data_IF_331859787275
#
_entry.id   IF_331859787275
#
_cell.length_a   1.000
_cell.length_b   1.000
_cell.length_c   1.000
_cell.angle_alpha   90.00
_cell.angle_beta   90.00
_cell.angle_gamma   90.00
#
_symmetry.space_group_name_H-M   'P 1'
#
loop_
_entity.id
_entity.type
_entity.pdbx_description
1 polymer ?
#
# COMPACT_ATOMS: atom_id res chain seq x y z
N UNK A 1 27.48 23.13 -14.41
CA UNK A 1 26.26 22.82 -13.40
C UNK A 1 25.02 22.00 -14.93
N UNK A 2 25.35 20.83 -15.28
CA UNK A 2 24.25 20.55 -16.31
C UNK A 2 23.06 20.23 -15.86
N UNK A 3 22.15 20.70 -16.98
CA UNK A 3 20.80 20.60 -16.88
C UNK A 3 20.12 19.59 -16.25
N UNK A 4 20.83 18.14 -15.81
CA UNK A 4 19.91 17.43 -15.38
C UNK A 4 20.22 17.63 -14.07
N UNK A 5 21.56 18.40 -13.38
CA UNK A 5 21.18 19.02 -11.95
C UNK A 5 20.36 20.21 -11.35
N UNK A 6 19.41 20.96 -12.77
CA UNK A 6 18.35 21.48 -12.59
C UNK A 6 17.72 21.04 -12.17
N UNK A 7 17.37 20.57 -13.38
CA UNK A 7 15.79 19.17 -13.03
C UNK A 7 16.02 18.29 -11.27
N UNK A 8 16.74 18.02 -11.28
CA UNK A 8 17.04 16.78 -9.99
C UNK A 8 16.60 17.91 -8.84
N UNK A 9 17.32 19.08 -8.64
CA UNK A 9 16.86 20.62 -7.81
C UNK A 9 15.14 20.68 -7.43
N UNK A 10 14.69 20.57 -8.97
CA UNK A 10 13.36 21.05 -8.71
C UNK A 10 12.42 20.01 -8.34
N UNK A 11 12.63 18.89 -8.67
CA UNK A 11 12.20 17.70 -8.20
C UNK A 11 12.13 18.04 -6.69
N UNK A 12 13.09 17.48 -5.75
CA UNK A 12 13.52 17.73 -4.66
C UNK A 12 12.44 19.45 -4.23
N UNK A 13 12.76 20.22 -4.86
CA UNK A 13 12.12 21.44 -4.05
C UNK A 13 10.16 21.44 -3.85
N UNK A 14 9.92 20.37 -5.79
CA UNK A 14 8.55 20.41 -5.01
C UNK A 14 8.15 19.34 -4.56
N UNK A 15 8.84 18.01 -4.26
CA UNK A 15 9.37 16.99 -3.00
C UNK A 15 8.62 17.66 -1.53
N UNK A 16 9.17 18.81 -1.13
CA UNK A 16 9.34 19.05 0.19
C UNK A 16 7.98 20.00 0.04
N UNK A 17 7.50 20.76 -0.87
CA UNK A 17 6.54 21.45 -0.62
C UNK A 17 5.37 20.34 -0.50
N UNK A 18 5.28 19.27 -1.31
CA UNK A 18 4.17 18.08 -1.41
C UNK A 18 4.35 17.53 -0.07
N UNK A 19 5.16 17.26 0.92
CA UNK A 19 5.56 16.61 2.14
C UNK A 19 5.37 17.30 3.00
N UNK A 20 5.44 18.77 2.85
CA UNK A 20 5.25 19.45 3.62
C UNK A 20 3.46 19.56 4.09
N UNK A 21 3.17 20.16 2.55
CA UNK A 21 1.40 20.21 2.51
C UNK A 21 0.64 18.78 3.21
N UNK A 22 1.37 17.39 2.80
CA UNK A 22 0.71 16.19 3.32
C UNK A 22 0.99 16.16 4.69
N UNK A 23 2.04 16.49 4.96
CA UNK A 23 2.49 15.72 6.49
C UNK A 23 1.26 16.99 7.36
N UNK A 24 0.79 18.12 7.53
CA UNK A 24 0.05 19.38 7.93
C UNK A 24 -1.09 18.65 7.97
N UNK A 25 -1.82 18.36 6.33
CA UNK A 25 -2.95 17.31 6.52
C UNK A 25 -3.42 15.87 7.40
N UNK A 26 -2.15 14.91 7.22
CA UNK A 26 -2.14 13.99 8.10
C UNK A 26 -2.38 14.17 9.68
N UNK A 27 -1.45 15.54 10.15
CA UNK A 27 -1.61 15.69 11.62
C UNK A 27 -2.73 16.13 11.66
N UNK A 28 -3.65 17.28 10.85
CA UNK A 28 -5.29 17.48 11.51
C UNK A 28 -5.88 16.23 10.95
N UNK A 29 -5.99 15.05 10.58
CA UNK A 29 -7.00 13.79 10.47
C UNK A 29 -6.54 13.21 12.00
N UNK A 30 -5.22 13.35 12.59
CA UNK A 30 -5.04 12.96 13.86
C UNK A 30 -6.01 13.81 14.70
N UNK A 31 -6.04 14.74 14.93
CA UNK A 31 -6.27 15.88 15.57
C UNK A 31 -7.77 15.66 15.81
N UNK A 32 -8.45 14.96 14.36
CA UNK A 32 -10.05 14.68 14.22
C UNK A 32 -10.41 13.38 14.72
N UNK A 33 -9.29 12.55 15.34
CA UNK A 33 -9.38 11.50 16.25
C UNK A 33 -9.63 10.02 15.03
N UNK A 34 -9.32 10.37 14.01
CA UNK A 34 -9.09 8.84 13.08
C UNK A 34 -8.27 7.87 13.89
N UNK A 35 -8.33 6.79 13.65
CA UNK A 35 -7.77 5.51 14.49
C UNK A 35 -6.52 4.77 13.74
N UNK A 36 -6.51 4.93 12.66
CA UNK A 36 -5.29 4.59 11.20
C UNK A 36 -5.14 5.60 10.25
N UNK A 37 -3.65 5.43 9.81
CA UNK A 37 -3.52 6.57 8.26
C UNK A 37 -3.29 5.33 7.38
N UNK A 38 -3.51 5.72 6.60
CA UNK A 38 -3.30 4.97 4.88
C UNK A 38 -2.83 6.14 4.25
N UNK A 39 -1.28 5.79 3.48
CA UNK A 39 -0.98 6.65 2.92
C UNK A 39 -1.11 6.02 1.33
N UNK A 40 -1.54 6.13 0.12
CA UNK A 40 -1.44 5.51 -0.66
C UNK A 40 -0.05 6.34 -1.93
N UNK A 41 0.68 5.57 -2.41
CA UNK A 41 1.82 5.81 -3.15
C UNK A 41 1.03 5.17 -4.56
N UNK A 42 0.17 5.61 -4.97
CA UNK A 42 -0.52 4.67 -6.65
C UNK A 42 0.27 4.39 -8.23
N UNK A 43 1.46 5.19 -7.88
CA UNK A 43 2.51 5.37 -9.44
C UNK A 43 4.24 4.66 -8.70
N UNK A 44 3.79 4.60 -7.73
CA UNK A 44 5.01 4.01 -7.04
C UNK A 44 6.18 3.00 -8.28
N UNK A 45 5.70 2.51 -8.84
CA UNK A 45 5.64 1.63 -9.81
C UNK A 45 6.42 2.17 -11.35
N UNK A 46 5.89 3.89 -11.56
CA UNK A 46 6.94 4.21 -12.44
C UNK A 46 7.65 4.73 -12.46
N UNK A 47 8.41 4.63 -11.39
CA UNK A 47 10.31 4.85 -11.50
C UNK A 47 11.28 3.50 -10.74
N UNK A 48 11.81 3.17 -11.63
CA UNK A 48 12.93 2.53 -11.27
C UNK A 48 13.33 2.73 -10.22
N UNK A 49 14.03 1.54 -9.62
CA UNK A 49 14.16 1.29 -8.28
C UNK A 49 15.13 2.58 -7.59
N UNK A 50 16.66 2.54 -8.33
CA UNK A 50 17.14 3.77 -8.02
C UNK A 50 16.92 5.19 -7.92
N UNK A 51 15.88 5.29 -8.69
CA UNK A 51 15.59 6.64 -8.47
C UNK A 51 14.35 6.70 -7.73
N UNK A 52 13.25 5.88 -7.91
CA UNK A 52 12.46 5.95 -6.58
C UNK A 52 13.36 5.68 -4.78
N UNK A 53 14.34 4.89 -4.47
CA UNK A 53 15.54 5.76 -3.41
C UNK A 53 15.80 6.87 -3.51
N UNK A 54 15.89 7.10 -4.90
CA UNK A 54 16.61 8.78 -4.66
C UNK A 54 15.12 10.17 -4.26
N UNK A 55 14.60 9.89 -5.09
CA UNK A 55 13.06 11.11 -5.07
C UNK A 55 11.93 10.46 -4.53
N UNK A 56 12.07 9.25 -4.33
CA UNK A 56 10.50 9.40 -3.08
C UNK A 56 11.16 8.77 -1.79
N UNK A 57 11.86 7.72 -1.54
CA UNK A 57 11.55 7.28 -0.63
C UNK A 57 12.33 7.89 0.82
N UNK A 58 13.32 8.94 0.89
CA UNK A 58 13.65 10.31 2.01
C UNK A 58 12.77 10.72 2.32
N UNK A 59 11.96 11.11 1.65
CA UNK A 59 10.81 11.92 1.52
C UNK A 59 9.46 11.09 2.11
N UNK A 60 9.17 9.73 2.23
CA UNK A 60 8.30 8.83 2.84
C UNK A 60 8.66 8.98 3.95
N UNK A 61 9.90 8.66 4.34
CA UNK A 61 11.05 8.41 5.41
C UNK A 61 10.03 9.70 6.42
N UNK A 62 10.27 11.34 6.20
CA UNK A 62 9.89 12.18 6.48
C UNK A 62 8.83 12.53 6.76
N UNK A 63 8.04 12.11 5.87
CA UNK A 63 6.24 11.65 6.01
C UNK A 63 6.20 11.07 7.38
N UNK A 64 6.34 9.68 6.94
CA UNK A 64 5.68 8.64 8.26
C UNK A 64 6.06 8.83 9.69
N UNK A 65 7.72 9.07 9.65
CA UNK A 65 8.66 8.63 10.71
C UNK A 65 8.06 9.86 12.44
N UNK A 66 7.42 11.09 11.58
CA UNK A 66 6.90 11.75 13.12
C UNK A 66 5.49 11.71 13.47
N UNK A 67 5.20 10.89 12.65
CA UNK A 67 3.29 10.22 12.54
C UNK A 67 3.28 9.09 12.84
N UNK A 68 3.97 7.97 12.43
CA UNK A 68 3.66 6.00 13.02
C UNK A 68 4.42 5.88 14.22
N UNK A 69 4.74 6.90 15.39
CA UNK A 69 5.06 6.63 16.57
C UNK A 69 3.44 7.25 17.53
N UNK A 70 2.67 7.57 16.60
CA UNK A 70 1.55 8.69 17.52
C UNK A 70 -0.16 8.05 16.75
N UNK A 71 -0.11 7.05 15.82
CA UNK A 71 -0.97 6.28 15.68
C UNK A 71 -0.42 5.53 14.36
N UNK A 72 -1.71 4.05 14.34
CA UNK A 72 -1.16 3.49 12.79
C UNK A 72 -1.15 3.35 12.06
N UNK A 73 0.33 3.40 11.07
CA UNK A 73 0.13 3.87 9.93
C UNK A 73 0.23 2.45 8.79
N UNK A 74 -0.44 2.69 7.68
CA UNK A 74 -0.52 1.57 6.54
C UNK A 74 0.00 2.46 5.07
N UNK A 75 1.35 1.96 4.73
CA UNK A 75 1.57 2.21 3.26
C UNK A 75 1.17 1.52 2.22
N UNK A 76 0.88 1.94 1.09
CA UNK A 76 0.34 1.26 -0.14
C UNK A 76 1.15 1.82 -0.87
N UNK A 77 2.30 1.21 -1.94
CA UNK A 77 3.03 1.46 -2.75
C UNK A 77 2.55 0.99 -3.82
N UNK A 78 1.86 0.91 -5.06
CA UNK A 78 1.01 0.50 -6.35
C UNK A 78 2.68 -0.18 -7.26
N UNK A 79 2.56 -1.71 -7.72
CA UNK A 79 4.01 -2.06 -8.95
C UNK A 79 4.96 -1.33 -8.44
N UNK A 80 5.63 -1.07 -7.63
CA UNK A 80 6.51 -0.91 -6.32
C UNK A 80 7.36 -2.28 -6.68
N UNK A 81 8.69 -2.75 -7.19
CA UNK A 81 9.40 -3.73 -7.17
C UNK A 81 9.65 -4.20 -5.98
N UNK A 82 9.15 -5.70 -5.69
CA UNK A 82 9.39 -6.73 -4.60
C UNK A 82 10.39 -6.28 -3.74
N UNK A 83 11.54 -5.88 -4.54
CA UNK A 83 12.57 -5.48 -3.84
C UNK A 83 13.00 -4.10 -2.72
N UNK A 84 12.00 -3.80 -3.06
CA UNK A 84 11.78 -2.18 -2.46
C UNK A 84 10.71 -2.18 -1.16
N UNK A 85 10.07 -3.12 -0.76
CA UNK A 85 9.22 -3.31 0.00
C UNK A 85 9.72 -3.71 0.85
N UNK A 86 11.33 -4.26 1.47
CA UNK A 86 11.95 -4.66 2.87
C UNK A 86 12.30 -2.95 3.12
N UNK A 87 12.50 -2.35 2.35
CA UNK A 87 13.00 -1.18 2.81
C UNK A 87 11.73 -0.18 3.38
N UNK A 88 10.68 -0.27 2.37
CA UNK A 88 9.23 0.59 3.18
C UNK A 88 8.94 0.29 4.27
N UNK A 89 9.14 -1.36 4.73
CA UNK A 89 8.88 -2.12 5.79
C UNK A 89 9.84 -1.13 7.28
N UNK A 90 10.65 -0.85 6.64
CA UNK A 90 11.71 0.00 7.82
C UNK A 90 11.39 0.97 7.79
N UNK A 91 10.47 1.79 7.54
CA UNK A 91 10.12 3.19 7.57
C UNK A 91 9.38 3.42 9.16
N UNK A 92 8.69 2.29 9.45
CA UNK A 92 8.51 2.01 11.01
C UNK A 92 6.87 1.85 10.82
N UNK A 93 6.21 1.31 9.72
CA UNK A 93 4.46 1.54 9.18
C UNK A 93 4.49 0.37 9.76
N UNK A 94 3.35 0.48 10.49
CA UNK A 94 2.46 -1.05 10.71
C UNK A 94 1.70 -2.00 10.08
N UNK A 95 1.60 -1.41 8.89
CA UNK A 95 1.07 -2.70 7.79
C UNK A 95 1.57 -2.58 6.60
N UNK A 96 2.18 -3.01 5.78
CA UNK A 96 2.25 -2.95 4.32
C UNK A 96 1.31 -3.31 3.58
N UNK A 97 0.32 -2.39 2.15
CA UNK A 97 -0.34 -2.82 1.17
C UNK A 97 0.40 -3.52 0.04
N UNK A 98 -0.06 -4.86 -0.11
CA UNK A 98 0.42 -5.61 -1.63
C UNK A 98 -0.59 -5.06 -2.55
N UNK A 99 -0.10 -4.89 -4.00
CA UNK A 99 -1.12 -5.26 -4.93
C UNK A 99 -1.10 -6.09 -5.53
N UNK A 100 -1.89 -6.69 -6.34
CA UNK A 100 -1.77 -8.35 -6.86
C UNK A 100 -0.66 -8.96 -7.38
N UNK A 101 0.17 -8.28 -8.06
CA UNK A 101 1.58 -8.95 -8.50
C UNK A 101 2.37 -9.36 -8.04
N UNK A 102 2.41 -8.85 -6.35
CA UNK A 102 2.96 -9.24 -5.48
C UNK A 102 2.89 -10.77 -4.52
N UNK A 103 3.46 -12.07 -4.67
CA UNK A 103 3.67 -13.06 -4.46
C UNK A 103 3.24 -13.24 -2.71
N UNK A 104 1.97 -13.77 -2.29
CA UNK A 104 2.22 -13.41 -0.62
C UNK A 104 3.17 -14.65 -0.05
N UNK A 105 3.68 -15.80 -0.45
CA UNK A 105 4.21 -16.34 -0.03
C UNK A 105 5.59 -15.92 0.24
N UNK A 106 6.42 -14.72 -0.61
CA UNK A 106 7.62 -14.16 -0.97
C UNK A 106 7.12 -13.32 0.26
N UNK A 107 6.47 -12.26 0.58
CA UNK A 107 6.02 -11.23 0.99
C UNK A 107 6.05 -11.49 2.16
N UNK A 108 5.24 -12.68 2.86
CA UNK A 108 5.01 -13.32 4.60
C UNK A 108 7.30 -13.41 4.90
N UNK A 109 7.45 -13.76 3.68
CA UNK A 109 9.01 -14.29 3.78
C UNK A 109 10.16 -12.69 4.28
N UNK A 110 10.19 -11.89 3.17
CA UNK A 110 10.52 -11.28 3.04
C UNK A 110 10.45 -9.62 4.12
N UNK A 111 9.12 -9.65 4.70
CA UNK A 111 8.53 -8.82 5.36
C UNK A 111 7.92 -9.18 7.25
N UNK A 112 8.68 -10.03 7.83
CA UNK A 112 8.61 -10.05 8.99
C UNK A 112 8.10 -9.41 9.86
N UNK A 113 7.52 -9.27 10.73
CA UNK A 113 6.51 -8.45 11.45
C UNK A 113 6.10 -7.56 11.17
N UNK A 114 5.63 -7.21 9.99
CA UNK A 114 4.73 -6.38 9.31
C UNK A 114 3.34 -6.82 8.75
N UNK A 115 2.33 -6.50 9.38
CA UNK A 115 1.06 -6.47 9.15
C UNK A 115 0.91 -6.61 7.29
N UNK A 116 0.53 -7.66 6.79
CA UNK A 116 0.27 -7.69 5.16
C UNK A 116 -1.36 -7.07 4.56
N UNK A 117 -1.42 -6.31 3.90
CA UNK A 117 -2.92 -5.72 3.56
C UNK A 117 -2.85 -6.15 1.96
N UNK A 118 -3.87 -6.62 1.77
CA UNK A 118 -4.29 -7.21 0.04
C UNK A 118 -4.54 -8.59 0.09
N UNK A 119 -4.48 -9.26 -0.98
CA UNK A 119 -3.87 -8.69 -2.42
C UNK A 119 -4.59 -9.08 -3.50
N UNK A 120 -6.25 -9.26 -3.34
CA UNK A 120 -6.82 -10.01 -4.70
C UNK A 120 -7.28 -9.01 -5.65
N UNK A 121 -6.59 -9.82 -7.05
CA UNK A 121 -7.01 -8.60 -8.04
C UNK A 121 -7.87 -8.19 -8.32
N UNK A 122 -7.87 -6.88 -8.45
CA UNK A 122 -9.76 -6.14 -8.43
C UNK A 122 -10.55 -6.66 -9.84
N UNK A 123 -9.98 -7.14 -10.71
CA UNK A 123 -10.73 -7.81 -11.91
C UNK A 123 -11.21 -9.15 -11.62
N UNK A 124 -11.21 -9.62 -10.41
CA UNK A 124 -11.59 -11.13 -10.25
C UNK A 124 -13.33 -10.52 -10.16
N UNK A 125 -13.57 -9.29 -8.92
CA UNK A 125 -15.06 -8.82 -9.23
C UNK A 125 -15.78 -8.38 -10.26
N UNK A 126 -15.02 -8.22 -11.40
CA UNK A 126 -16.09 -8.91 -13.00
C UNK A 126 -16.02 -10.49 -12.93
N UNK A 127 -15.77 -11.36 -12.59
CA UNK A 127 -16.20 -12.53 -12.73
C UNK A 127 -17.11 -13.09 -11.74
N UNK A 128 -17.99 -14.57 -12.50
CA UNK A 128 -18.55 -14.62 -11.82
C UNK A 128 -18.70 -15.21 -9.55
N UNK A 129 -19.99 -15.09 -9.56
CA UNK A 129 -19.69 -15.05 -7.87
C UNK A 129 -19.09 -16.22 -7.65
N UNK A 130 -19.25 -17.65 -8.24
CA UNK A 130 -18.07 -18.46 -7.82
C UNK A 130 -16.94 -18.53 -8.21
N UNK A 131 -16.29 -17.42 -8.98
CA UNK A 131 -15.05 -17.56 -9.00
C UNK A 131 -14.54 -16.40 -8.17
N UNK A 132 -15.60 -15.12 -7.73
CA UNK A 132 -15.02 -14.35 -6.53
C UNK A 132 -14.91 -15.27 -5.79
N UNK A 133 -15.88 -16.10 -4.89
CA UNK A 133 -15.82 -17.36 -3.97
C UNK A 133 -14.40 -17.50 -3.69
N UNK A 134 -13.92 -17.98 -4.30
CA UNK A 134 -12.61 -19.39 -5.01
C UNK A 134 -11.77 -18.85 -4.93
N UNK A 135 -11.53 -17.14 -5.71
CA UNK A 135 -10.08 -16.85 -5.54
C UNK A 135 -9.95 -15.77 -4.29
N UNK A 136 -11.18 -15.60 -3.62
CA UNK A 136 -11.06 -14.36 -2.36
C UNK A 136 -10.60 -15.78 -1.47
N UNK A 137 -11.46 -17.09 -0.97
CA UNK A 137 -10.74 -18.15 -0.11
C UNK A 137 -9.18 -18.30 -0.26
N UNK A 138 -8.99 -18.87 -1.92
CA UNK A 138 -7.00 -19.47 -2.03
C UNK A 138 -6.89 -17.67 -1.46
N UNK A 139 -6.86 -16.74 -1.60
CA UNK A 139 -6.10 -15.52 -1.08
C UNK A 139 -5.99 -15.32 0.65
N UNK A 140 -7.13 -15.77 1.03
CA UNK A 140 -6.94 -15.96 2.37
C UNK A 140 -6.04 -17.07 3.12
N UNK A 141 -6.58 -18.13 2.58
CA UNK A 141 -5.38 -19.14 2.83
C UNK A 141 -4.04 -18.70 2.69
N UNK A 142 -3.48 -18.07 1.93
CA UNK A 142 -2.39 -17.78 2.01
C UNK A 142 -1.42 -16.73 2.31
N UNK A 143 -2.22 -16.53 4.07
CA UNK A 143 -2.15 -15.41 4.88
C UNK A 143 -2.46 -15.61 6.18
N UNK A 144 -2.70 -17.01 6.24
CA UNK A 144 -2.91 -17.70 7.63
C UNK A 144 -2.17 -17.22 8.82
N UNK A 145 -0.72 -17.32 8.35
CA UNK A 145 0.67 -17.59 9.11
C UNK A 145 1.13 -16.20 9.68
N UNK A 146 0.30 -14.82 9.34
CA UNK A 146 0.95 -13.42 9.40
C UNK A 146 0.16 -12.67 10.27
N UNK A 147 0.22 -11.51 10.70
CA UNK A 147 -1.03 -10.59 10.86
C UNK A 147 -1.19 -9.96 9.63
N UNK A 148 -2.73 -9.87 9.33
CA UNK A 148 -3.68 -9.80 7.89
C UNK A 148 -4.39 -9.23 8.08
N UNK A 149 -4.51 -8.28 6.62
CA UNK A 149 -5.88 -7.33 6.36
C UNK A 149 -6.35 -7.57 5.22
N UNK A 150 -7.65 -8.32 5.13
CA UNK A 150 -8.30 -8.58 3.86
C UNK A 150 -8.54 -7.61 3.07
N UNK A 151 -7.77 -7.20 2.00
CA UNK A 151 -8.60 -6.29 0.74
C UNK A 151 -7.94 -6.80 -0.84
N UNK A 152 -8.38 -6.17 -1.39
CA UNK A 152 -8.27 -5.59 -2.53
C UNK A 152 -6.57 -5.64 -3.23
N UNK A 153 -6.46 -5.58 -3.96
CA UNK A 153 -4.95 -4.95 -4.28
C UNK A 153 -4.61 -3.77 -5.24
N UNK A 154 -5.83 -3.17 -5.13
CA UNK A 154 -6.28 -2.08 -5.69
C UNK A 154 -7.10 -1.45 -5.69
N UNK A 155 -8.04 -0.16 -5.82
CA UNK A 155 -9.47 0.11 -5.87
C UNK A 155 -10.03 -1.15 -6.69
N UNK A 156 -11.74 -1.17 -6.33
CA UNK A 156 -12.12 -1.59 -7.68
C UNK A 156 -12.80 -0.95 -8.69
N UNK A 157 -13.06 -1.26 -10.00
CA UNK A 157 -12.82 -1.03 -11.24
C UNK A 157 -14.45 -0.10 -11.20
N UNK A 158 -15.07 0.96 -12.15
CA UNK A 158 -16.04 1.61 -12.09
C UNK A 158 -17.09 0.50 -12.53
N UNK A 159 -16.59 -0.62 -13.02
CA UNK A 159 -17.77 -1.18 -14.08
C UNK A 159 -17.97 -2.45 -12.88
N UNK A 160 -17.22 -2.46 -12.02
CA UNK A 160 -17.87 -3.77 -10.44
C UNK A 160 -19.17 -3.65 -10.19
N UNK A 161 -20.34 -4.86 -10.74
CA UNK A 161 -21.35 -4.85 -9.72
C UNK A 161 -20.99 -4.51 -7.92
N UNK A 162 -22.26 -4.19 -7.28
CA UNK A 162 -21.89 -3.67 -6.00
C UNK A 162 -22.29 -5.26 -5.46
N UNK A 163 -22.83 -5.69 -5.63
CA UNK A 163 -23.27 -7.26 -5.09
C UNK A 163 -21.88 -7.96 -5.33
N UNK A 164 -20.64 -7.84 -6.23
CA UNK A 164 -19.85 -8.73 -6.44
C UNK A 164 -18.81 -7.97 -4.94
N UNK A 165 -18.69 -6.83 -4.64
CA UNK A 165 -17.87 -6.51 -3.94
C UNK A 165 -18.66 -6.91 -2.50
N UNK A 166 -20.09 -7.04 -2.61
CA UNK A 166 -20.55 -7.69 -1.25
C UNK A 166 -19.96 -9.14 -1.19
N UNK A 167 -20.31 -9.73 -2.11
CA UNK A 167 -19.79 -11.37 -2.49
C UNK A 167 -18.22 -11.59 -1.37
N UNK A 168 -17.14 -10.51 -1.81
CA UNK A 168 -15.92 -10.89 -1.55
C UNK A 168 -16.18 -10.67 0.17
N UNK A 169 -16.56 -9.17 0.39
CA UNK A 169 -17.08 -9.26 1.78
C UNK A 169 -17.89 -10.08 2.53
N UNK A 170 -18.62 -11.58 2.11
CA UNK A 170 -19.01 -12.09 2.57
C UNK A 170 -18.46 -13.01 2.88
N UNK A 171 -17.68 -13.20 1.75
CA UNK A 171 -16.33 -14.10 1.65
C UNK A 171 -15.43 -14.58 2.68
N UNK A 172 -15.29 -13.02 2.84
CA UNK A 172 -14.06 -12.55 3.73
C UNK A 172 -14.42 -12.91 5.19
N UNK A 173 -15.83 -12.43 5.74
CA UNK A 173 -16.39 -12.80 7.46
C UNK A 173 -16.67 -14.25 7.51
N UNK A 174 -16.85 -15.13 6.58
CA UNK A 174 -16.83 -16.30 6.69
C UNK A 174 -16.23 -17.07 6.83
N UNK A 175 -14.79 -16.91 6.17
CA UNK A 175 -13.44 -17.78 6.44
C UNK A 175 -13.37 -18.06 8.16
N UNK A 176 -12.99 -18.68 7.63
CA UNK A 176 -12.74 -20.10 9.62
C UNK A 176 -11.46 -20.63 8.99
#
# INVERSE_FOLDING_TARGET
RGLGDVYKRQAHALMDKIITATLSYLKMQIEKGVDVLQLFDSWAGILPPDEYQTFVLPYLKRLIEPLASKIPFILFARGITSSLLPQLSRLGVQALGLDWSIDPGWAQQALPGVTLQGNLDPSYLLSSPDVIVKKTRKMLSLFTDCPYIANLGHGILPQTPVEHAQIFIDTVQSFS
#
